data_IF_149698655546
#
_entry.id   IF_149698655546
#
_cell.length_a   1.000
_cell.length_b   1.000
_cell.length_c   1.000
_cell.angle_alpha   90.00
_cell.angle_beta   90.00
_cell.angle_gamma   90.00
#
_symmetry.space_group_name_H-M   'P 1'
#
loop_
_entity.id
_entity.type
_entity.pdbx_description
1 polymer ?
#
# COMPACT_ATOMS: atom_id res chain seq x y z
N UNK A 1 -0.39 -15.28 -6.23
CA UNK A 1 -1.34 -13.89 -6.26
C UNK A 1 -0.53 -13.57 -4.97
N UNK A 2 -0.82 -11.83 -4.81
CA UNK A 2 -0.89 -11.30 -3.86
C UNK A 2 -1.21 -10.52 -3.56
N UNK A 3 -1.17 -10.23 -2.06
CA UNK A 3 -1.99 -9.13 -1.36
C UNK A 3 -0.88 -8.36 -0.68
N UNK A 4 -1.42 -7.23 -1.18
CA UNK A 4 -0.17 -5.91 -0.48
C UNK A 4 -0.56 -5.56 0.66
N UNK A 5 -0.16 -5.25 1.95
CA UNK A 5 -0.84 -4.45 2.91
C UNK A 5 -0.14 -3.60 3.08
N UNK A 6 -0.72 -2.03 3.47
CA UNK A 6 0.50 -1.10 3.70
C UNK A 6 -0.44 -0.42 5.13
N UNK A 7 0.42 0.06 6.35
CA UNK A 7 0.34 0.47 7.50
C UNK A 7 1.07 2.26 7.70
N UNK A 8 0.40 2.61 8.24
CA UNK A 8 1.10 4.01 8.32
C UNK A 8 1.93 3.96 9.22
N UNK A 9 2.99 4.40 9.83
CA UNK A 9 3.76 4.37 10.82
C UNK A 9 3.43 5.73 11.88
N UNK A 10 3.65 5.62 13.30
CA UNK A 10 3.34 6.71 14.43
C UNK A 10 1.50 7.49 13.71
N UNK A 11 0.80 6.75 13.35
CA UNK A 11 -0.27 7.42 12.80
C UNK A 11 -1.39 8.15 14.11
N UNK A 12 -0.88 7.66 15.58
CA UNK A 12 -1.25 8.49 16.39
C UNK A 12 -0.75 9.88 17.11
N UNK A 13 0.55 9.94 16.05
CA UNK A 13 1.05 11.27 16.67
C UNK A 13 1.55 11.99 15.15
N UNK A 14 1.07 11.51 14.04
CA UNK A 14 1.28 12.22 12.67
C UNK A 14 -0.27 12.38 12.04
N UNK A 15 -0.24 13.03 11.06
CA UNK A 15 -1.69 13.10 10.04
C UNK A 15 -1.70 11.98 8.97
N UNK A 16 -3.02 11.97 9.00
CA UNK A 16 -3.49 11.02 8.05
C UNK A 16 -2.80 10.85 6.60
N UNK A 17 -2.05 10.00 6.12
CA UNK A 17 -1.34 9.79 5.19
C UNK A 17 -1.74 9.31 3.53
N UNK A 18 -2.76 8.34 4.14
CA UNK A 18 -3.58 7.69 3.73
C UNK A 18 -3.92 7.87 2.10
N UNK A 19 -4.69 9.47 1.87
CA UNK A 19 -5.49 9.92 0.21
C UNK A 19 -3.99 10.08 -0.42
N UNK A 20 -2.68 10.63 -0.39
CA UNK A 20 -1.77 10.76 -0.91
C UNK A 20 -1.02 8.93 -0.88
N UNK A 21 -1.14 8.75 -0.45
CA UNK A 21 -0.80 7.22 -0.52
C UNK A 21 -1.76 6.12 -1.90
N UNK A 22 -2.94 6.52 -1.77
CA UNK A 22 -3.71 5.74 -2.61
C UNK A 22 -3.65 6.52 -3.85
N UNK A 23 -3.12 8.25 -3.82
CA UNK A 23 -2.77 8.69 -4.88
C UNK A 23 -1.69 8.08 -5.92
N UNK A 24 -0.89 8.19 -5.08
CA UNK A 24 0.63 7.42 -5.53
C UNK A 24 0.83 5.98 -6.18
N UNK A 25 -0.36 4.94 -5.67
CA UNK A 25 -0.75 3.84 -6.21
C UNK A 25 -1.67 3.52 -7.30
N UNK A 26 -2.35 4.47 -7.04
CA UNK A 26 -3.30 4.55 -8.82
C UNK A 26 -2.80 4.52 -9.98
N UNK A 27 -1.32 4.19 -9.91
CA UNK A 27 -0.94 3.75 -11.69
C UNK A 27 -0.54 2.55 -11.64
N UNK A 28 -0.61 1.58 -10.17
CA UNK A 28 -0.14 0.34 -9.98
C UNK A 28 -1.25 -0.87 -11.00
N UNK A 29 -1.17 -1.29 -11.72
CA UNK A 29 -2.10 -2.44 -12.50
C UNK A 29 -2.38 -3.33 -11.07
N UNK A 30 -3.61 -3.31 -10.68
CA UNK A 30 -3.89 -4.70 -9.77
C UNK A 30 -5.13 -5.24 -10.31
N UNK A 31 -5.42 -6.24 -9.69
CA UNK A 31 -6.48 -7.28 -9.68
C UNK A 31 -7.84 -6.64 -8.89
N UNK A 32 -7.48 -5.95 -7.80
CA UNK A 32 -8.34 -5.49 -6.86
C UNK A 32 -7.79 -3.94 -6.49
N UNK A 33 -8.24 -2.76 -6.72
CA UNK A 33 -7.23 -1.72 -6.92
C UNK A 33 -6.81 -1.58 -5.25
N UNK A 34 -5.76 -0.55 -4.81
CA UNK A 34 -5.96 -0.44 -3.45
C UNK A 34 -7.05 0.22 -2.65
N UNK A 35 -7.47 0.02 -1.65
CA UNK A 35 -8.42 1.02 -1.43
C UNK A 35 -8.08 0.75 0.38
N UNK A 36 -8.16 1.65 1.18
CA UNK A 36 -8.62 2.04 2.96
C UNK A 36 -9.04 0.74 3.48
N UNK A 37 -8.28 0.28 4.29
CA UNK A 37 -9.38 -0.95 5.32
C UNK A 37 -9.69 -0.23 6.53
N UNK A 38 -8.76 -0.49 7.75
CA UNK A 38 -9.11 -0.13 8.19
C UNK A 38 -7.92 0.44 9.18
N UNK A 39 -8.32 1.99 9.40
CA UNK A 39 -7.50 3.17 10.23
C UNK A 39 -7.08 3.34 9.45
N UNK A 40 -5.78 3.32 9.27
CA UNK A 40 -4.70 3.79 8.04
C UNK A 40 -3.79 2.62 7.80
N UNK A 41 -4.86 1.67 7.80
CA UNK A 41 -3.97 0.43 6.76
C UNK A 41 -4.84 0.36 5.10
N UNK A 42 -3.97 0.25 4.46
CA UNK A 42 -4.30 0.31 2.73
C UNK A 42 -4.02 -1.25 2.32
N UNK A 43 -5.37 -2.13 1.45
CA UNK A 43 -4.70 -3.00 1.01
C UNK A 43 -5.19 -3.16 -0.73
N UNK A 44 -4.47 -3.86 -1.04
CA UNK A 44 -4.64 -4.22 -2.39
C UNK A 44 -4.30 -5.29 -3.08
N UNK A 45 -4.84 -6.33 -4.10
CA UNK A 45 -5.00 -7.41 -4.68
C UNK A 45 -3.83 -7.45 -6.16
N UNK A 46 -3.08 -7.85 -5.84
CA UNK A 46 -2.33 -8.28 -7.27
C UNK A 46 -2.05 -9.58 -8.06
N UNK A 47 -1.57 -9.64 -9.26
CA UNK A 47 -1.36 -10.74 -9.83
C UNK A 47 -0.11 -11.37 -10.51
N UNK A 48 0.90 -9.73 -10.67
CA UNK A 48 2.48 -9.45 -10.81
C UNK A 48 3.07 -9.22 -9.92
N UNK A 49 4.10 -10.28 -9.73
CA UNK A 49 5.36 -9.54 -9.16
C UNK A 49 6.35 -8.52 -9.26
N UNK A 50 6.26 -7.97 -10.40
CA UNK A 50 6.64 -6.35 -10.78
C UNK A 50 6.03 -5.26 -10.72
N UNK A 51 4.79 -5.61 -10.22
CA UNK A 51 3.78 -4.71 -9.77
C UNK A 51 3.51 -5.04 -8.10
N UNK A 52 3.27 -5.75 -7.49
CA UNK A 52 3.61 -5.47 -6.09
C UNK A 52 5.36 -4.95 -5.80
N UNK A 53 6.43 -5.17 -6.70
CA UNK A 53 7.54 -4.30 -6.73
C UNK A 53 7.24 -2.92 -6.70
N UNK A 54 6.31 -2.40 -7.67
CA UNK A 54 6.14 -1.23 -8.06
C UNK A 54 5.73 -0.38 -6.53
N UNK A 55 4.31 -0.80 -6.50
CA UNK A 55 3.79 -0.82 -4.98
C UNK A 55 4.41 -0.72 -3.74
N UNK A 56 5.34 -1.50 -3.32
CA UNK A 56 6.17 -1.13 -2.42
C UNK A 56 7.30 -0.80 -2.80
N UNK A 57 7.70 0.34 -3.66
CA UNK A 57 8.93 1.34 -3.92
C UNK A 57 7.58 3.09 -4.27
N UNK A 58 6.67 2.35 -4.65
CA UNK A 58 6.02 3.75 -4.12
C UNK A 58 5.86 4.07 -2.96
N UNK A 59 5.54 2.91 -1.97
CA UNK A 59 5.14 2.89 -0.46
C UNK A 59 6.58 3.46 0.48
N UNK A 60 7.65 2.41 0.12
CA UNK A 60 8.48 3.04 0.76
C UNK A 60 9.52 4.42 0.73
N UNK A 61 9.52 5.40 -0.36
CA UNK A 61 9.60 6.55 -0.63
C UNK A 61 9.77 7.51 0.56
N UNK A 62 8.88 7.66 1.45
CA UNK A 62 8.83 8.23 2.30
C UNK A 62 9.36 7.77 3.90
N UNK A 63 9.29 6.63 3.58
CA UNK A 63 9.81 5.88 4.88
C UNK A 63 8.63 6.01 5.90
N UNK A 64 7.79 6.20 5.99
CA UNK A 64 6.39 6.09 6.95
C UNK A 64 5.15 5.22 6.70
N UNK A 65 5.85 4.28 6.54
CA UNK A 65 4.79 2.66 6.16
C UNK A 65 5.96 1.68 6.59
N UNK A 66 4.64 0.71 7.15
CA UNK A 66 5.09 -0.70 7.09
C UNK A 66 4.28 -1.24 6.08
N UNK A 67 5.20 -2.39 5.32
CA UNK A 67 4.67 -3.29 4.42
C UNK A 67 4.69 -4.60 4.15
N UNK A 68 3.81 -5.22 4.14
CA UNK A 68 3.59 -7.14 4.45
C UNK A 68 2.91 -7.30 2.57
N UNK A 69 3.64 -8.14 2.16
CA UNK A 69 3.46 -9.03 1.30
C UNK A 69 3.00 -10.29 1.55
N UNK A 70 1.29 -10.97 1.58
CA UNK A 70 1.16 -12.14 1.33
C UNK A 70 1.20 -12.68 -0.22
N UNK A 71 1.61 -14.27 -0.11
CA UNK A 71 1.87 -15.16 -1.31
C UNK A 71 1.19 -16.23 -1.36
N UNK A 72 0.04 -16.39 -2.27
CA UNK A 72 -0.81 -17.44 -2.05
C UNK A 72 -1.31 -18.16 -4.01
#
# INVERSE_FOLDING_TARGET
MYVVTIDQRGSRSSGDRVPELLEALGAVPCVSPFERTAGDEVQGLLDDPAAVRAALLAALRDGDWHCGVGAG
#
